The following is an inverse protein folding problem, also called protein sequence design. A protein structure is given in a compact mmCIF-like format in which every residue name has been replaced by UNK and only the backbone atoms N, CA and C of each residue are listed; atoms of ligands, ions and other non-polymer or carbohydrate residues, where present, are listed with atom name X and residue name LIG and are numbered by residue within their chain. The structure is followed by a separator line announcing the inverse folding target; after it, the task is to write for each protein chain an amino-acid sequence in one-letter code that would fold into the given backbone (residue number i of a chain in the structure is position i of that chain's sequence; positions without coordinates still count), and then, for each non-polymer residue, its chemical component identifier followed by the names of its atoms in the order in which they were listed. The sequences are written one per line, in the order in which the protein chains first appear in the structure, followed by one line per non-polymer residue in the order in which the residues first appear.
data_IF_987971183230
#
_entry.id   IF_987971183230
#
_cell.length_a   1.000
_cell.length_b   1.000
_cell.length_c   1.000
_cell.angle_alpha   90.00
_cell.angle_beta   90.00
_cell.angle_gamma   90.00
#
_symmetry.space_group_name_H-M   'P 1'
#
loop_
_entity.id
_entity.type
_entity.pdbx_description
1 polymer ?
#
# COMPACT_ATOMS: atom_id res chain seq x y z
N UNK A 1 -17.04 -24.26 8.80
CA UNK A 1 -17.53 -23.78 10.40
C UNK A 1 -15.94 -23.49 11.07
N UNK A 2 -15.57 -22.21 10.82
CA UNK A 2 -14.30 -21.61 11.31
C UNK A 2 -13.95 -20.08 11.39
N UNK A 3 -14.70 -19.66 10.83
CA UNK A 3 -14.90 -18.30 10.95
C UNK A 3 -15.17 -16.66 11.51
N UNK A 4 -15.45 -17.61 12.69
CA UNK A 4 -16.33 -16.21 13.73
C UNK A 4 -15.33 -16.28 14.96
N UNK A 5 -13.97 -15.78 14.57
CA UNK A 5 -13.15 -16.06 15.21
C UNK A 5 -12.33 -14.55 15.27
N UNK A 6 -11.83 -13.63 16.37
CA UNK A 6 -10.91 -12.86 16.15
C UNK A 6 -9.21 -13.16 15.73
N UNK A 7 -9.63 -13.07 14.70
CA UNK A 7 -7.74 -13.42 14.10
C UNK A 7 -7.16 -12.09 13.81
N UNK A 8 -5.92 -11.95 14.48
CA UNK A 8 -5.21 -10.38 14.42
C UNK A 8 -4.37 -10.46 13.54
N UNK A 9 -4.42 -9.27 12.44
CA UNK A 9 -3.78 -9.16 11.60
C UNK A 9 -3.22 -7.96 11.05
N UNK A 10 -3.00 -7.32 12.43
CA UNK A 10 -1.68 -6.24 12.78
C UNK A 10 -1.47 -5.85 14.14
N UNK A 11 -0.58 -5.82 14.61
CA UNK A 11 0.55 -5.15 15.78
C UNK A 11 1.66 -4.87 15.01
N UNK A 12 1.67 -3.40 15.77
CA UNK A 12 2.48 -2.14 15.49
C UNK A 12 2.86 -1.59 16.85
N UNK A 13 3.84 -1.17 16.85
CA UNK A 13 4.39 -0.33 17.84
C UNK A 13 3.93 1.15 17.69
N UNK A 14 3.17 1.77 18.39
CA UNK A 14 2.53 3.15 18.72
C UNK A 14 3.86 3.81 19.39
N UNK A 15 4.29 3.55 20.45
CA UNK A 15 5.50 4.27 20.91
C UNK A 15 6.14 3.28 21.96
N UNK A 16 6.79 4.01 22.47
CA UNK A 16 7.70 3.47 23.52
C UNK A 16 7.14 2.37 24.43
N UNK A 17 5.45 2.71 24.70
CA UNK A 17 5.03 1.80 26.19
C UNK A 17 3.29 0.73 25.59
N UNK A 18 3.18 1.62 24.56
CA UNK A 18 2.07 0.67 23.56
C UNK A 18 2.23 0.56 22.15
N UNK A 19 1.36 -1.00 22.03
CA UNK A 19 1.13 -1.55 20.83
C UNK A 19 -0.12 -1.08 20.68
N UNK A 20 -0.27 -1.10 19.11
CA UNK A 20 -1.61 -0.60 18.47
C UNK A 20 -1.89 -2.57 17.94
N UNK A 21 -3.12 -2.56 18.06
CA UNK A 21 -3.24 -3.92 17.18
C UNK A 21 -4.94 -3.75 16.70
N UNK A 22 -5.32 -4.76 15.60
CA UNK A 22 -6.37 -4.98 14.92
C UNK A 22 -6.92 -5.96 14.72
N UNK A 23 -8.09 -6.98 14.84
CA UNK A 23 -8.03 -8.41 14.26
C UNK A 23 -9.80 -7.84 13.36
N UNK A 24 -10.17 -9.33 12.90
CA UNK A 24 -11.27 -9.29 12.48
C UNK A 24 -12.48 -9.49 13.20
N UNK A 25 -12.11 -9.52 14.35
CA UNK A 25 -13.33 -10.09 15.57
C UNK A 25 -14.69 -10.40 14.67
N UNK A 26 -14.46 -11.84 14.50
CA UNK A 26 -15.63 -12.60 13.66
C UNK A 26 -16.35 -11.32 12.72
N UNK A 27 -15.66 -11.10 11.68
CA UNK A 27 -16.08 -10.40 10.77
C UNK A 27 -16.42 -8.76 10.94
N UNK A 28 -16.37 -8.41 12.26
CA UNK A 28 -16.79 -6.98 12.95
C UNK A 28 -15.26 -6.36 13.84
N UNK A 29 -14.35 -6.16 12.51
CA UNK A 29 -13.15 -5.33 12.62
C UNK A 29 -13.30 -4.62 14.21
N UNK A 30 -12.27 -4.81 14.84
CA UNK A 30 -11.88 -3.93 16.10
C UNK A 30 -10.36 -3.70 16.41
N UNK A 31 -10.36 -2.50 16.85
CA UNK A 31 -8.74 -2.11 17.21
C UNK A 31 -8.81 -1.84 18.85
N UNK A 32 -7.66 -2.26 19.22
CA UNK A 32 -7.07 -1.61 20.59
C UNK A 32 -5.94 -1.38 20.79
N UNK A 33 -5.25 -1.14 21.95
CA UNK A 33 -4.41 -0.72 22.47
C UNK A 33 -3.80 -2.03 23.44
N UNK A 34 -2.54 -2.21 23.54
CA UNK A 34 -1.42 -2.96 24.11
C UNK A 34 -0.66 -2.39 24.65
N UNK A 35 -0.69 -2.20 26.43
CA UNK A 35 0.77 -2.14 27.20
C UNK A 35 1.84 -3.03 27.08
N UNK A 36 2.53 -2.66 26.89
CA UNK A 36 3.68 -3.29 26.40
C UNK A 36 4.35 -4.18 27.88
N UNK A 37 4.73 -3.38 28.69
CA UNK A 37 4.86 -4.18 30.31
C UNK A 37 3.78 -5.27 30.77
N UNK A 38 2.75 -5.57 29.57
CA UNK A 38 2.47 -6.96 30.37
C UNK A 38 1.44 -7.34 31.52
N UNK A 39 1.36 -6.18 32.39
CA UNK A 39 0.48 -5.70 33.24
C UNK A 39 -0.97 -5.48 32.54
N UNK A 40 -1.83 -6.32 32.86
CA UNK A 40 -3.28 -6.42 32.67
C UNK A 40 -4.13 -4.80 33.21
N UNK A 41 -3.74 -3.80 32.58
CA UNK A 41 -4.51 -2.75 32.71
C UNK A 41 -5.91 -3.14 33.23
N UNK A 42 -6.06 -3.17 35.07
CA UNK A 42 -7.36 -3.30 35.44
C UNK A 42 -8.67 -2.43 34.93
N UNK A 43 -7.75 -1.84 33.92
CA UNK A 43 -8.96 -0.95 33.36
C UNK A 43 -10.39 -1.82 32.14
N UNK A 44 -10.84 -0.66 31.73
CA UNK A 44 -12.00 -1.13 30.31
C UNK A 44 -10.92 -1.36 29.32
N UNK A 45 -10.84 -2.28 28.21
CA UNK A 45 -10.22 -2.16 27.16
C UNK A 45 -10.60 -1.29 26.04
N UNK A 46 -10.49 -0.18 26.03
CA UNK A 46 -10.91 0.85 24.86
C UNK A 46 -10.68 0.18 23.23
N UNK A 47 -12.07 -0.31 22.62
CA UNK A 47 -12.03 -0.85 21.84
C UNK A 47 -12.38 0.26 20.42
N UNK A 48 -11.75 0.32 19.60
CA UNK A 48 -11.98 1.22 17.94
C UNK A 48 -12.60 0.65 17.36
N UNK A 49 -13.42 1.34 16.23
CA UNK A 49 -13.69 0.59 15.39
C UNK A 49 -12.75 0.35 14.24
N UNK A 50 -12.65 -0.67 13.63
CA UNK A 50 -11.49 -1.42 12.85
C UNK A 50 -11.99 -1.59 11.24
N UNK A 51 -13.07 -1.02 11.03
CA UNK A 51 -13.39 -0.95 9.80
C UNK A 51 -12.63 0.51 8.92
N UNK A 52 -12.01 -0.47 7.65
CA UNK A 52 -10.79 0.27 6.61
C UNK A 52 -9.58 -0.01 7.19
N UNK A 53 -9.70 -0.26 8.75
CA UNK A 53 -7.92 -0.33 8.78
C UNK A 53 -7.83 -1.86 9.02
N UNK A 54 -8.80 -2.88 9.36
CA UNK A 54 -8.08 -4.09 9.33
C UNK A 54 -9.40 -5.22 8.31
N UNK A 55 -9.32 -6.42 7.54
CA UNK A 55 -9.97 -7.41 7.09
C UNK A 55 -11.51 -7.32 8.02
N UNK A 56 -12.26 -7.83 7.39
CA UNK A 56 -13.68 -8.39 7.72
C UNK A 56 -12.87 -10.08 7.70
N UNK A 57 -12.44 -10.40 6.37
CA UNK A 57 -12.60 -11.59 6.50
C UNK A 57 -10.91 -12.36 6.84
N UNK A 58 -10.79 -12.85 7.71
CA UNK A 58 -9.28 -13.57 8.09
C UNK A 58 -8.55 -14.27 6.45
N UNK A 59 -8.86 -14.39 5.74
CA UNK A 59 -8.73 -14.84 4.16
C UNK A 59 -7.35 -13.66 3.36
N UNK A 60 -8.02 -12.06 3.65
CA UNK A 60 -8.11 -11.34 2.85
C UNK A 60 -6.21 -10.45 3.67
N UNK A 61 -5.45 -10.28 2.85
CA UNK A 61 -4.29 -10.11 3.30
C UNK A 61 -4.54 -8.32 3.39
N UNK A 62 -3.80 -7.60 4.44
CA UNK A 62 -3.38 -6.43 4.43
C UNK A 62 -2.11 -5.92 5.33
N UNK A 63 -1.98 -4.79 4.32
CA UNK A 63 -0.73 -3.97 5.36
C UNK A 63 -0.90 -3.30 6.07
N UNK A 64 -0.36 -2.61 7.01
CA UNK A 64 0.09 -1.46 8.10
C UNK A 64 0.94 -1.13 8.48
N UNK A 65 1.21 0.42 8.56
CA UNK A 65 2.48 0.55 9.69
C UNK A 65 1.71 2.26 9.74
N UNK A 66 2.47 2.02 11.12
CA UNK A 66 2.78 3.11 12.30
C UNK A 66 3.39 4.36 12.08
N UNK A 67 2.77 5.85 11.71
CA UNK A 67 3.85 6.91 11.51
C UNK A 67 3.43 7.84 11.87
N UNK A 68 4.29 8.54 12.91
CA UNK A 68 3.81 9.32 14.06
C UNK A 68 2.54 9.10 14.96
N UNK A 69 2.00 8.64 15.02
CA UNK A 69 0.43 7.96 15.81
C UNK A 69 -0.18 8.28 14.70
N UNK A 70 0.15 8.02 13.27
CA UNK A 70 -0.77 8.25 12.64
C UNK A 70 -0.81 6.50 11.93
N UNK A 71 -1.69 6.04 11.48
CA UNK A 71 -1.95 4.40 11.13
C UNK A 71 -2.57 4.74 8.98
N UNK A 72 -1.15 4.17 8.51
CA UNK A 72 -1.33 3.69 7.16
C UNK A 72 -1.82 2.59 6.67
N UNK A 73 -2.83 2.07 6.40
CA UNK A 73 -3.42 0.58 5.87
C UNK A 73 -3.99 0.56 5.17
N UNK A 74 -3.27 -0.37 4.15
CA UNK A 74 -3.96 -1.15 2.96
C UNK A 74 -4.71 -2.20 2.80
N UNK A 75 -6.37 -2.40 3.15
CA UNK A 75 -7.09 -3.63 3.66
C UNK A 75 -8.13 -3.13 2.51
N UNK A 76 -9.21 -4.36 2.90
CA UNK A 76 -10.91 -4.09 2.09
C UNK A 76 -11.92 -3.55 3.26
N UNK A 77 -12.49 -2.31 3.01
CA UNK A 77 -13.39 -1.45 3.91
C UNK A 77 -14.29 -2.11 4.13
N UNK A 78 -15.33 -3.36 3.10
CA UNK A 78 -16.41 -3.85 3.57
C UNK A 78 -16.20 -5.21 3.50
N UNK A 79 -17.17 -5.74 4.25
CA UNK A 79 -17.76 -7.21 4.25
C UNK A 79 -17.49 -8.00 3.15
N UNK A 80 -17.82 -7.63 1.94
CA UNK A 80 -17.72 -8.51 0.74
C UNK A 80 -16.80 -8.34 0.09
N UNK A 81 -15.40 -7.84 0.85
CA UNK A 81 -14.26 -7.65 0.22
C UNK A 81 -13.83 -7.49 -1.18
N UNK A 82 -14.79 -6.08 -1.53
CA UNK A 82 -14.82 -5.63 -3.08
C UNK A 82 -14.32 -3.82 -2.86
N UNK A 83 -14.36 -3.58 -1.92
CA UNK A 83 -14.00 -2.11 -1.61
C UNK A 83 -12.28 -2.36 -1.00
N UNK A 84 -10.71 -2.70 -1.93
CA UNK A 84 -9.88 -2.47 -1.14
C UNK A 84 -9.77 -0.50 -1.07
N UNK A 85 -9.02 -0.56 -0.16
CA UNK A 85 -8.35 0.91 0.22
C UNK A 85 -7.26 1.04 0.49
N UNK A 86 -6.48 2.04 0.26
CA UNK A 86 -5.42 2.48 1.12
C UNK A 86 -5.63 3.77 1.50
N UNK A 87 -5.78 3.64 3.01
CA UNK A 87 -6.16 4.37 4.00
C UNK A 87 -4.88 5.17 5.30
N UNK A 88 -5.23 6.26 5.24
CA UNK A 88 -4.69 7.03 7.15
C UNK A 88 -5.78 7.31 7.74
N UNK A 89 -5.19 6.73 9.38
CA UNK A 89 -6.46 7.04 10.37
C UNK A 89 -6.25 7.56 11.51
N UNK A 90 -6.30 8.68 11.83
CA UNK A 90 -6.22 9.33 13.28
C UNK A 90 -7.24 10.19 14.10
N UNK A 91 -6.89 9.74 14.94
CA UNK A 91 -8.09 10.88 16.30
C UNK A 91 -8.16 12.19 15.49
N UNK A 92 -7.13 12.85 15.26
CA UNK A 92 -7.02 14.22 15.25
C UNK A 92 -7.31 14.65 13.81
N UNK A 93 -7.18 14.18 13.09
CA UNK A 93 -6.97 14.75 11.31
C UNK A 93 -7.68 14.05 10.39
N UNK A 94 -7.73 14.54 9.74
CA UNK A 94 -8.75 13.73 8.16
C UNK A 94 -8.37 12.95 7.62
N UNK A 95 -8.82 11.55 8.27
CA UNK A 95 -8.77 10.63 7.57
C UNK A 95 -9.35 10.62 5.81
N UNK A 96 -7.71 9.88 5.02
CA UNK A 96 -7.77 10.34 4.02
C UNK A 96 -7.82 8.51 3.32
N UNK A 97 -8.44 8.90 2.45
CA UNK A 97 -8.69 6.88 1.54
C UNK A 97 -8.62 7.40 -0.04
N UNK A 98 -8.14 6.32 -0.54
CA UNK A 98 -8.08 6.19 -1.65
C UNK A 98 -9.76 5.99 -2.37
N UNK A 99 -9.95 6.49 -3.47
CA UNK A 99 -11.47 6.37 -4.25
C UNK A 99 -11.69 5.01 -4.16
N UNK A 100 -13.30 5.12 -4.32
CA UNK A 100 -13.65 3.70 -4.41
C UNK A 100 -13.97 3.10 -5.56
N UNK A 101 -13.49 3.65 -6.49
CA UNK A 101 -13.31 3.89 -8.30
C UNK A 101 -12.21 1.89 -8.62
N UNK A 102 -11.32 1.58 -7.52
CA UNK A 102 -10.42 1.01 -7.76
C UNK A 102 -10.64 -0.83 -7.05
N UNK A 103 -12.11 -1.07 -7.24
CA UNK A 103 -12.71 -2.17 -6.85
C UNK A 103 -12.25 -3.43 -7.96
N UNK A 104 -10.78 -3.59 -7.80
CA UNK A 104 -10.44 -4.73 -8.85
C UNK A 104 -9.56 -5.46 -7.72
N UNK A 105 -9.92 -6.81 -7.55
CA UNK A 105 -9.10 -7.50 -6.34
C UNK A 105 -7.19 -6.96 -6.00
N UNK A 106 -7.29 -6.22 -4.65
CA UNK A 106 -5.96 -6.08 -4.43
C UNK A 106 -5.19 -6.91 -3.54
N UNK A 107 -4.56 -7.52 -3.55
CA UNK A 107 -3.92 -8.42 -2.50
C UNK A 107 -3.00 -7.94 -2.12
N UNK A 108 -3.01 -7.07 -0.86
CA UNK A 108 -1.68 -6.22 -0.08
C UNK A 108 -1.15 -7.09 0.43
N UNK A 109 0.28 -6.72 0.40
CA UNK A 109 1.69 -7.37 0.43
C UNK A 109 2.40 -6.56 1.88
N UNK A 110 2.66 -5.50 1.77
CA UNK A 110 3.77 -4.79 2.65
C UNK A 110 3.50 -3.55 2.09
N UNK A 111 3.91 -2.92 3.54
CA UNK A 111 3.75 -1.29 3.45
C UNK A 111 5.48 -0.70 4.10
N UNK A 112 6.10 0.50 4.06
CA UNK A 112 6.91 0.91 4.18
C UNK A 112 7.05 2.87 4.22
N UNK A 113 8.27 3.04 5.32
CA UNK A 113 8.09 4.55 5.18
C UNK A 113 9.37 5.08 5.18
N UNK A 114 9.41 5.79 3.79
CA UNK A 114 10.80 6.01 4.46
C UNK A 114 10.77 8.03 4.47
N UNK A 115 11.90 8.53 4.89
CA UNK A 115 11.84 9.91 5.52
C UNK A 115 13.31 10.50 4.29
N UNK A 116 11.96 10.92 3.19
CA UNK A 116 12.51 11.23 2.23
C UNK A 116 13.39 13.15 2.52
N UNK A 117 12.63 13.43 3.36
CA UNK A 117 13.04 14.76 3.44
C UNK A 117 14.38 14.56 4.40
N UNK A 118 14.92 13.11 4.62
CA UNK A 118 16.14 13.53 4.99
C UNK A 118 17.70 13.33 3.95
N UNK A 119 18.74 14.12 4.18
CA UNK A 119 18.51 15.04 5.25
C UNK A 119 18.58 16.39 5.17
N UNK A 120 17.96 17.41 5.95
CA UNK A 120 17.22 18.61 5.84
C UNK A 120 18.58 19.65 5.00
N UNK A 121 17.94 20.49 4.68
CA UNK A 121 18.67 21.70 3.99
C UNK A 121 18.90 21.04 2.10
N UNK A 122 19.27 19.85 1.54
CA UNK A 122 18.86 19.70 0.29
C UNK A 122 17.58 20.73 -0.87
N UNK A 123 18.35 20.80 -1.51
CA UNK A 123 17.12 22.01 -2.59
C UNK A 123 16.38 20.32 -3.04
N UNK A 124 16.28 18.84 -3.11
CA UNK A 124 15.71 17.91 -3.22
C UNK A 124 15.13 17.41 -2.25
N UNK A 125 15.03 17.97 -0.81
CA UNK A 125 14.30 17.58 -0.12
C UNK A 125 12.49 17.59 -0.18
N UNK A 126 12.21 16.35 -0.20
CA UNK A 126 11.01 15.86 -0.88
C UNK A 126 10.25 15.44 0.57
N UNK A 127 8.54 15.39 0.57
CA UNK A 127 8.14 15.28 1.80
C UNK A 127 8.17 13.79 2.01
N UNK A 128 8.15 13.11 3.04
CA UNK A 128 8.48 11.62 3.44
C UNK A 128 6.62 10.93 3.00
N UNK A 129 7.53 9.60 2.48
CA UNK A 129 6.36 8.49 1.82
C UNK A 129 6.41 7.42 2.44
N UNK A 130 5.10 7.21 1.94
CA UNK A 130 4.73 5.48 2.66
C UNK A 130 4.35 5.02 1.49
N UNK A 131 4.99 3.68 1.29
CA UNK A 131 5.21 3.37 -0.08
C UNK A 131 4.30 1.91 0.34
N UNK A 132 3.22 1.36 -0.53
CA UNK A 132 2.69 -0.02 -0.02
C UNK A 132 2.94 -0.87 -1.52
N UNK A 133 2.61 -1.84 -1.39
CA UNK A 133 3.01 -3.46 -2.26
C UNK A 133 1.86 -4.06 -2.39
N UNK A 134 1.48 -4.46 -3.45
CA UNK A 134 -0.16 -4.85 -3.98
C UNK A 134 0.04 -5.89 -5.16
N UNK A 135 -0.95 -6.51 -5.37
CA UNK A 135 -0.99 -7.32 -6.52
C UNK A 135 -2.38 -6.99 -6.97
N UNK A 136 -2.55 -6.38 -8.19
CA UNK A 136 -4.03 -5.88 -8.83
C UNK A 136 -4.27 -6.45 -10.20
N UNK A 137 -5.17 -6.68 -10.70
CA UNK A 137 -6.08 -6.95 -12.13
C UNK A 137 -5.37 -5.70 -12.69
N UNK A 138 -4.26 -6.12 -14.28
CA UNK A 138 -3.57 -5.18 -14.71
C UNK A 138 -4.87 -4.90 -15.65
N UNK A 139 -5.58 -3.67 -15.72
CA UNK A 139 -7.02 -3.46 -17.05
C UNK A 139 -5.90 -2.58 -17.66
N UNK A 140 -4.76 -1.90 -18.11
CA UNK A 140 -3.50 -1.41 -18.69
C UNK A 140 -3.19 -2.65 -20.40
N UNK A 141 -3.79 -3.71 -19.78
CA UNK A 141 -3.54 -4.81 -20.89
C UNK A 141 -4.09 -5.61 -21.30
N UNK A 142 -5.47 -5.50 -22.46
CA UNK A 142 -6.24 -6.20 -23.11
C UNK A 142 -5.78 -7.62 -23.58
N UNK A 143 -5.56 -8.27 -22.68
CA UNK A 143 -5.26 -9.51 -22.96
C UNK A 143 -6.89 -10.30 -22.76
N UNK A 144 -6.94 -11.59 -23.51
CA UNK A 144 -8.12 -12.38 -23.47
C UNK A 144 -8.69 -13.10 -21.70
N UNK A 145 -7.37 -12.92 -20.76
CA UNK A 145 -7.34 -13.35 -19.28
C UNK A 145 -7.10 -11.99 -18.62
N UNK A 146 -7.46 -11.89 -17.17
CA UNK A 146 -7.78 -11.35 -16.14
C UNK A 146 -6.02 -11.45 -15.76
N UNK A 147 -4.96 -10.83 -16.33
CA UNK A 147 -3.62 -10.54 -15.88
C UNK A 147 -3.56 -10.06 -14.91
N UNK A 148 -2.74 -10.65 -13.64
CA UNK A 148 -2.39 -10.21 -12.21
C UNK A 148 -0.91 -9.40 -13.01
N UNK A 149 -0.83 -8.30 -12.04
CA UNK A 149 0.33 -7.04 -11.62
C UNK A 149 0.41 -6.78 -10.97
N UNK A 150 2.22 -6.92 -10.32
CA UNK A 150 2.44 -6.41 -9.10
C UNK A 150 2.62 -4.76 -9.40
N UNK A 151 2.50 -4.07 -8.11
CA UNK A 151 2.13 -2.71 -7.95
C UNK A 151 3.28 -2.17 -6.74
N UNK A 152 4.17 -1.28 -6.87
CA UNK A 152 4.50 -0.12 -5.82
C UNK A 152 3.44 1.03 -5.97
N UNK A 153 2.98 1.76 -5.15
CA UNK A 153 2.27 2.75 -4.58
C UNK A 153 3.26 3.73 -3.80
N UNK A 154 2.92 4.95 -3.63
CA UNK A 154 3.28 6.00 -2.62
C UNK A 154 2.43 6.98 -2.60
N UNK A 155 2.35 7.50 -1.26
CA UNK A 155 1.59 8.81 -0.56
C UNK A 155 2.53 9.54 0.14
N UNK A 156 2.61 10.73 0.01
CA UNK A 156 3.19 11.85 0.72
C UNK A 156 2.45 11.87 2.53
N UNK A 157 3.47 11.95 2.93
CA UNK A 157 2.68 12.13 4.78
C UNK A 157 2.40 12.98 5.19
N UNK A 158 2.52 14.28 4.58
CA UNK A 158 1.82 15.96 4.44
C UNK A 158 0.51 16.15 3.84
N UNK A 159 0.12 14.76 2.83
CA UNK A 159 -1.13 14.78 2.31
C UNK A 159 -2.20 15.24 2.88
N UNK A 160 -2.79 16.46 2.63
CA UNK A 160 -4.23 17.09 3.69
C UNK A 160 -5.30 16.36 2.58
N UNK A 161 -5.16 16.05 1.51
CA UNK A 161 -6.39 15.76 0.45
C UNK A 161 -6.88 16.77 0.22
N UNK A 162 -8.02 17.02 -0.97
CA UNK A 162 -8.22 18.44 -1.62
C UNK A 162 -9.12 19.19 -1.42
N UNK A 163 -9.29 20.33 -1.22
CA UNK A 163 -9.99 21.35 -0.91
C UNK A 163 -11.46 21.47 -1.46
N UNK A 164 -11.58 21.31 -2.75
CA UNK A 164 -13.00 21.15 -3.47
C UNK A 164 -13.33 19.80 -4.41
N UNK A 165 -12.29 19.03 -4.77
CA UNK A 165 -12.17 18.02 -5.69
C UNK A 165 -11.58 17.41 -4.86
N UNK A 166 -11.84 15.96 -4.37
CA UNK A 166 -11.15 15.12 -3.83
C UNK A 166 -10.83 15.02 -2.27
N UNK A 167 -12.04 16.11 -1.96
CA UNK A 167 -11.60 15.80 -0.16
C UNK A 167 -12.11 14.50 0.37
N UNK A 168 -11.21 14.76 1.43
CA UNK A 168 -10.52 13.32 2.66
C UNK A 168 -9.80 11.92 1.25
N UNK A 169 -9.70 12.47 0.19
CA UNK A 169 -8.94 11.45 -0.66
C UNK A 169 -7.99 12.00 -0.62
N UNK A 170 -6.76 11.05 -0.93
CA UNK A 170 -5.16 11.41 -1.73
C UNK A 170 -5.08 12.36 -2.60
N UNK A 171 -4.20 13.45 -2.74
CA UNK A 171 -3.27 14.02 -4.10
C UNK A 171 -2.44 13.42 -4.56
N UNK A 172 -1.95 13.05 -3.57
CA UNK A 172 -0.50 12.29 -3.44
C UNK A 172 -0.40 10.85 -4.46
N UNK A 173 -1.38 10.35 -4.35
CA UNK A 173 -1.07 8.95 -4.38
C UNK A 173 -0.86 8.34 -6.10
N UNK A 174 0.10 7.75 -6.11
CA UNK A 174 0.61 7.34 -7.77
C UNK A 174 1.11 5.75 -7.37
N UNK A 175 0.86 5.17 -8.35
CA UNK A 175 1.34 3.71 -8.76
C UNK A 175 2.40 3.37 -9.55
N UNK A 176 3.06 2.55 -9.69
CA UNK A 176 3.31 2.14 -10.78
C UNK A 176 3.81 0.64 -11.06
N UNK A 177 3.92 -0.04 -12.21
CA UNK A 177 3.94 -1.84 -12.26
C UNK A 177 5.90 -1.96 -11.73
N UNK A 178 5.84 -3.22 -10.57
CA UNK A 178 7.00 -3.69 -10.70
C UNK A 178 7.29 -4.97 -11.54
N UNK A 179 8.10 -5.01 -12.11
CA UNK A 179 8.27 -5.97 -13.58
C UNK A 179 9.24 -6.48 -12.87
N UNK A 180 9.08 -7.82 -12.66
CA UNK A 180 10.16 -8.88 -12.32
C UNK A 180 9.82 -9.99 -13.26
N UNK A 181 10.72 -10.39 -14.03
CA UNK A 181 11.03 -11.62 -15.41
C UNK A 181 12.05 -12.15 -15.39
N UNK A 182 12.07 -13.23 -16.00
CA UNK A 182 13.55 -13.70 -16.53
C UNK A 182 14.39 -13.43 -17.90
N UNK A 183 15.50 -12.50 -17.71
CA UNK A 183 15.90 -12.01 -18.65
C UNK A 183 16.11 -12.40 -19.87
N UNK A 184 16.08 -14.20 -20.17
CA UNK A 184 16.91 -14.29 -21.47
C UNK A 184 14.99 -14.21 -22.29
N UNK A 185 13.81 -15.08 -21.67
CA UNK A 185 13.19 -15.54 -22.51
C UNK A 185 11.45 -14.56 -21.86
N UNK A 186 11.90 -14.02 -21.07
CA UNK A 186 10.76 -12.47 -20.55
C UNK A 186 10.21 -13.11 -19.58
N UNK A 187 10.11 -14.63 -18.89
CA UNK A 187 9.21 -15.18 -18.48
C UNK A 187 8.63 -14.50 -16.98
N UNK A 188 7.29 -14.36 -16.97
CA UNK A 188 6.57 -13.14 -16.23
C UNK A 188 6.61 -13.92 -14.64
N UNK A 189 7.23 -13.09 -13.67
CA UNK A 189 7.07 -13.22 -12.10
C UNK A 189 5.83 -11.92 -12.03
N UNK A 190 4.55 -12.15 -12.09
CA UNK A 190 3.65 -11.39 -11.71
C UNK A 190 2.80 -11.21 -10.33
N UNK A 191 2.52 -11.84 -9.91
CA UNK A 191 2.35 -11.93 -8.65
C UNK A 191 3.25 -11.88 -7.18
N UNK A 192 3.04 -10.68 -6.50
CA UNK A 192 3.94 -10.58 -5.84
C UNK A 192 3.71 -10.90 -4.07
N UNK A 193 4.12 -12.06 -3.75
CA UNK A 193 3.83 -12.72 -2.64
C UNK A 193 4.47 -12.36 -1.45
N UNK A 194 5.49 -11.59 -1.02
CA UNK A 194 6.16 -10.66 -0.16
C UNK A 194 7.36 -9.73 -0.33
N UNK A 195 7.40 -8.92 0.55
CA UNK A 195 8.04 -7.53 0.36
C UNK A 195 9.48 -7.11 1.26
N UNK A 196 10.56 -7.25 1.14
CA UNK A 196 11.39 -6.52 2.13
C UNK A 196 12.15 -5.37 1.67
N UNK A 197 11.96 -4.02 2.27
CA UNK A 197 12.50 -2.82 2.02
C UNK A 197 14.21 -2.66 3.53
N UNK A 198 15.11 -2.89 2.16
CA UNK A 198 16.19 -2.56 3.44
C UNK A 198 16.96 -1.59 2.60
N UNK A 199 17.00 -0.27 3.70
CA UNK A 199 17.63 1.08 3.54
C UNK A 199 19.10 0.81 4.58
N UNK A 200 19.78 1.11 3.52
CA UNK A 200 21.77 1.22 4.50
C UNK A 200 21.70 1.78 5.61
N UNK A 201 20.75 3.08 6.23
CA UNK A 201 20.30 3.98 6.77
C UNK A 201 19.33 5.24 6.62
N UNK A 202 18.94 5.77 7.49
CA UNK A 202 17.84 6.50 7.74
C UNK A 202 18.42 7.86 6.55
N UNK A 203 19.55 8.54 6.95
CA UNK A 203 20.14 9.50 6.00
C UNK A 203 20.30 9.13 4.59
N UNK A 204 20.17 7.95 4.18
CA UNK A 204 20.47 7.10 2.87
C UNK A 204 19.39 6.81 2.21
N UNK A 205 18.16 6.74 2.18
CA UNK A 205 17.30 6.63 1.66
C UNK A 205 17.19 5.97 0.09
N UNK A 206 18.33 7.13 -0.17
CA UNK A 206 18.36 7.03 -1.82
C UNK A 206 19.00 5.89 -2.57
N UNK A 207 19.12 5.21 -1.34
CA UNK A 207 20.15 3.93 -1.77
C UNK A 207 19.40 2.63 -1.48
N UNK A 208 17.68 2.98 -0.74
CA UNK A 208 17.17 2.18 -0.78
C UNK A 208 16.58 1.20 -1.36
N UNK A 209 16.74 -0.33 -1.35
CA UNK A 209 16.48 -0.93 -2.07
C UNK A 209 14.91 -2.06 -1.94
N UNK A 210 14.02 -2.27 -2.68
CA UNK A 210 13.19 -3.14 -2.24
C UNK A 210 13.26 -4.36 -3.37
N UNK A 211 13.44 -5.20 -2.39
CA UNK A 211 13.40 -6.79 -2.09
C UNK A 211 12.00 -7.60 -2.60
N UNK A 212 11.23 -8.05 -3.80
CA UNK A 212 10.21 -8.71 -3.79
C UNK A 212 10.16 -10.38 -4.19
N UNK A 213 9.27 -10.66 -3.30
CA UNK A 213 9.01 -12.30 -3.46
C UNK A 213 8.07 -12.62 -4.57
N UNK A 214 8.23 -13.36 -5.94
CA UNK A 214 7.11 -13.63 -6.86
C UNK A 214 7.20 -14.65 -7.57
N UNK A 215 5.85 -14.91 -7.96
CA UNK A 215 5.43 -16.49 -8.44
C UNK A 215 4.94 -15.82 -9.73
N UNK A 216 4.65 -17.31 -10.81
CA UNK A 216 3.78 -16.98 -11.66
C UNK A 216 2.57 -16.85 -11.52
N UNK A 217 1.84 -16.74 -12.28
CA UNK A 217 -0.04 -16.62 -12.26
C UNK A 217 -0.23 -18.03 -13.22
N UNK A 218 0.42 -18.80 -13.82
CA UNK A 218 0.13 -19.89 -14.46
C UNK A 218 -0.26 -21.14 -13.73
N UNK A 219 -1.21 -21.69 -12.82
CA UNK A 219 -1.26 -22.77 -12.53
C UNK A 219 -1.15 -24.09 -12.58
N UNK A 220 -0.64 -23.85 -14.23
CA UNK A 220 -0.14 -25.48 -14.76
C UNK A 220 1.13 -25.43 -14.79
N UNK A 221 2.34 -24.76 -14.69
CA UNK A 221 3.19 -25.19 -14.28
C UNK A 221 4.04 -25.47 -13.14
N UNK A 222 5.13 -26.43 -13.10
CA UNK A 222 5.90 -26.01 -12.03
C UNK A 222 6.05 -24.96 -11.00
N UNK A 223 5.26 -24.50 -10.23
CA UNK A 223 5.03 -23.16 -9.54
C UNK A 223 6.64 -22.81 -9.58
N UNK A 224 6.64 -21.52 -10.73
CA UNK A 224 8.38 -21.15 -10.31
C UNK A 224 7.68 -19.66 -9.98
N UNK A 225 9.25 -19.40 -8.80
CA UNK A 225 9.35 -18.15 -8.14
C UNK A 225 10.53 -17.31 -8.35
N UNK A 226 10.62 -16.14 -8.39
CA UNK A 226 11.47 -15.33 -8.60
C UNK A 226 11.63 -14.15 -8.22
N UNK A 227 13.11 -13.79 -7.11
CA UNK A 227 13.58 -12.88 -6.16
C UNK A 227 13.85 -11.39 -7.08
N UNK A 228 13.42 -10.36 -7.13
CA UNK A 228 13.55 -9.55 -7.80
C UNK A 228 13.83 -8.10 -7.02
N UNK A 229 14.91 -7.19 -7.47
CA UNK A 229 15.70 -5.90 -6.37
C UNK A 229 15.32 -5.09 -7.30
N UNK A 230 14.18 -4.15 -6.52
CA UNK A 230 14.20 -2.66 -7.50
C UNK A 230 15.09 -1.18 -6.43
N UNK A 231 15.62 -0.63 -7.57
CA UNK A 231 16.34 0.02 -6.35
C UNK A 231 15.55 1.65 -6.79
N UNK A 232 16.00 2.62 -5.65
CA UNK A 232 14.65 3.87 -5.23
C UNK A 232 15.17 4.91 -6.42
N UNK A 233 16.52 4.18 -6.78
CA UNK A 233 16.65 5.63 -8.47
C UNK A 233 15.54 4.92 -9.94
N UNK A 234 15.19 4.06 -9.85
CA UNK A 234 14.36 3.33 -10.73
C UNK A 234 12.51 3.74 -10.48
N UNK A 235 12.19 3.45 -8.93
CA UNK A 235 11.67 4.30 -8.18
C UNK A 235 11.00 5.57 -8.76
N UNK A 236 11.97 6.10 -8.69
CA UNK A 236 12.27 7.82 -8.61
C UNK A 236 11.45 7.86 -10.36
N UNK A 237 12.42 7.28 -10.95
CA UNK A 237 12.60 7.64 -12.13
C UNK A 237 11.03 6.97 -12.89
N UNK A 238 9.92 6.04 -12.03
CA UNK A 238 9.12 5.55 -12.29
C UNK A 238 7.79 6.70 -12.02
N UNK A 239 8.20 7.21 -11.17
CA UNK A 239 6.75 8.22 -10.41
C UNK A 239 7.36 9.63 -11.28
N UNK A 240 8.68 9.66 -11.62
CA UNK A 240 8.86 11.37 -12.33
C UNK A 240 8.67 10.56 -13.86
N UNK A 241 8.09 10.07 -14.53
CA UNK A 241 7.80 9.71 -15.48
C UNK A 241 6.45 10.29 -16.44
N UNK A 242 6.34 10.22 -17.20
CA UNK A 242 4.74 10.17 -17.88
C UNK A 242 3.47 9.11 -17.23
N UNK A 243 2.26 9.64 -17.44
CA UNK A 243 1.33 9.30 -16.34
C UNK A 243 0.65 8.22 -17.86
N UNK A 244 -0.02 7.56 -17.13
CA UNK A 244 -1.28 6.75 -17.85
C UNK A 244 -2.55 7.22 -18.08
N UNK A 245 -3.40 7.30 -19.09
CA UNK A 245 -5.05 7.50 -18.95
C UNK A 245 -5.80 6.66 -20.07
N UNK A 246 -6.62 6.99 -19.47
CA UNK A 246 -8.09 6.00 -20.00
C UNK A 246 -8.75 6.97 -20.91
N UNK A 247 -8.66 6.33 -22.68
CA UNK A 247 -9.81 7.25 -22.95
C UNK A 247 -11.25 6.67 -23.01
N UNK A 248 -11.38 7.80 -22.47
CA UNK A 248 -13.02 7.62 -22.34
C UNK A 248 -14.10 6.65 -23.16
N UNK A 249 -14.01 6.78 -24.50
CA UNK A 249 -14.27 6.31 -25.71
C UNK A 249 -14.57 5.23 -26.07
N UNK A 250 -13.15 4.75 -26.34
CA UNK A 250 -12.36 3.34 -26.81
C UNK A 250 -12.07 2.36 -25.29
N UNK A 251 -11.93 3.02 -24.38
CA UNK A 251 -11.55 2.19 -22.82
C UNK A 251 -10.25 1.87 -22.82
N UNK A 252 -9.31 2.05 -24.17
CA UNK A 252 -7.89 2.15 -23.90
C UNK A 252 -7.15 2.91 -23.06
N UNK A 253 -6.00 2.39 -22.47
CA UNK A 253 -4.78 2.94 -22.23
C UNK A 253 -4.27 3.41 -23.09
N UNK A 254 -3.58 4.89 -22.57
CA UNK A 254 -2.47 5.41 -23.05
C UNK A 254 -1.46 6.31 -22.45
N UNK A 255 -0.16 6.67 -23.27
CA UNK A 255 0.77 7.21 -22.40
C UNK A 255 0.98 8.81 -22.56
N UNK A 256 -0.19 9.83 -21.68
CA UNK A 256 -0.53 10.79 -21.78
C UNK A 256 1.17 11.76 -21.95
N UNK A 257 1.56 12.29 -23.07
CA UNK A 257 2.39 13.10 -23.17
C UNK A 257 2.35 14.45 -23.41
N UNK A 258 0.75 15.19 -22.82
CA UNK A 258 0.88 16.45 -22.59
C UNK A 258 1.49 17.21 -21.48
N UNK A 259 1.05 18.55 -21.48
CA UNK A 259 2.36 19.03 -20.28
C UNK A 259 1.77 18.52 -19.29
N UNK A 260 2.40 18.32 -18.26
CA UNK A 260 2.54 17.77 -16.76
C UNK A 260 1.76 19.54 -16.07
N UNK A 261 0.91 19.47 -15.15
CA UNK A 261 0.59 20.18 -14.23
C UNK A 261 1.11 20.77 -13.05
N UNK A 262 1.49 21.80 -12.83
CA UNK A 262 2.33 22.31 -11.83
C UNK A 262 1.48 23.12 -10.75
N UNK A 263 1.66 22.38 -9.41
CA UNK A 263 3.05 21.39 -9.03
C UNK A 263 2.51 20.67 -9.47
N UNK A 264 3.59 19.42 -9.99
CA UNK A 264 3.56 18.15 -10.35
C UNK A 264 2.94 17.31 -9.51
N UNK A 265 1.51 16.30 -10.00
CA UNK A 265 0.92 15.97 -9.29
C UNK A 265 1.53 14.55 -8.35
N UNK A 266 1.16 14.60 -7.17
CA UNK A 266 2.02 13.39 -6.83
C UNK A 266 3.59 13.70 -5.82
N UNK A 267 3.77 15.28 -6.02
CA UNK A 267 4.77 15.67 -5.14
C UNK A 267 4.19 16.11 -4.20
#
# INVERSE_FOLDING_TARGET
QRDCHNYIKMLLQLNSTHLYTCGTCAFSPACTYIVSTGSRAGGPVLLEDGKGRCPFDPEYRSTAIMVDGELYAGTVSNFQGNEPTISRSQESRIALKTENSLSWLQVFVGSAYLRESLPTGNAESDDDKVYFFFSETGKEFDYFENTIVSRIARVCKGDQGGERVLQRRWTTFLKAQLLCSHPEDGFPFNVLQDVFVLTPGELRWRETLFYGVFTSQNKGGLGSSAVCAFPMHSVQRAFGGLYKEVNRETQQWYTDTGPVPEPRPGM
#
